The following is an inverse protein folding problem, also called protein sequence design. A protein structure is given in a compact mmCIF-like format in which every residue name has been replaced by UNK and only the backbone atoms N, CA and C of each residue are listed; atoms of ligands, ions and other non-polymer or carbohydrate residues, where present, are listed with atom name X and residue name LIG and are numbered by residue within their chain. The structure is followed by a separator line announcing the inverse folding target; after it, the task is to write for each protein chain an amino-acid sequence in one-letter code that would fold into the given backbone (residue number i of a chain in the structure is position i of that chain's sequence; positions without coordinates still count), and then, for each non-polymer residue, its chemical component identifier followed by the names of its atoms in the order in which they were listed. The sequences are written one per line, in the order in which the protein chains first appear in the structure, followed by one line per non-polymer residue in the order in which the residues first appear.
data_IF_294275775274
#
_entry.id   IF_294275775274
#
_cell.length_a   1.000
_cell.length_b   1.000
_cell.length_c   1.000
_cell.angle_alpha   90.00
_cell.angle_beta   90.00
_cell.angle_gamma   90.00
#
_symmetry.space_group_name_H-M   'P 1'
#
loop_
_entity.id
_entity.type
_entity.pdbx_description
1 polymer ?
#
# COMPACT_ATOMS: atom_id res chain seq x y z
N UNK A 1 2.08 11.85 -4.87
CA UNK A 1 1.49 11.66 -6.21
C UNK A 1 2.48 10.44 -6.99
N UNK A 2 3.02 9.28 -6.36
CA UNK A 2 3.71 8.37 -6.74
C UNK A 2 2.04 7.52 -7.15
N UNK A 3 1.29 7.06 -6.51
CA UNK A 3 0.22 6.14 -6.78
C UNK A 3 -0.23 6.89 -7.95
N UNK A 4 -0.66 7.69 -8.26
CA UNK A 4 -1.36 8.46 -9.40
C UNK A 4 -0.49 7.73 -10.70
N UNK A 5 0.72 8.26 -10.49
CA UNK A 5 1.29 8.02 -11.80
C UNK A 5 1.67 6.03 -12.11
N UNK A 6 2.13 5.57 -10.64
CA UNK A 6 1.43 3.94 -11.59
C UNK A 6 0.66 3.95 -11.66
N UNK A 7 -0.87 4.31 -11.10
CA UNK A 7 -1.95 3.95 -11.92
C UNK A 7 -2.33 4.13 -13.33
N UNK A 8 -1.70 5.09 -14.00
CA UNK A 8 -1.74 6.13 -15.46
C UNK A 8 -1.09 4.94 -16.03
N UNK A 9 0.04 4.33 -15.53
CA UNK A 9 1.58 3.32 -16.32
C UNK A 9 0.42 1.92 -16.40
N UNK A 10 -0.04 1.47 -15.18
CA UNK A 10 -0.06 -0.01 -15.13
C UNK A 10 -1.31 -0.06 -14.86
N UNK A 11 -2.31 0.61 -14.83
CA UNK A 11 -3.88 0.77 -13.83
C UNK A 11 -4.10 0.76 -12.96
N UNK A 12 -5.71 0.65 -12.27
CA UNK A 12 -6.11 0.47 -11.06
C UNK A 12 -5.64 -0.93 -10.63
N UNK A 13 -5.34 -1.08 -9.80
CA UNK A 13 -5.05 -2.51 -9.19
C UNK A 13 -6.56 -2.91 -8.13
N UNK A 14 -7.28 -3.35 -7.84
CA UNK A 14 -8.05 -3.98 -7.32
C UNK A 14 -7.64 -4.08 -5.66
N UNK A 15 -6.53 -4.58 -5.57
CA UNK A 15 -6.36 -4.76 -3.72
C UNK A 15 -4.75 -4.27 -3.94
N UNK A 16 -4.15 -3.64 -2.44
CA UNK A 16 -2.62 -2.83 -2.24
C UNK A 16 -2.69 -3.14 -0.75
N UNK A 17 -1.74 -3.92 -0.63
CA UNK A 17 -0.52 -4.22 0.76
C UNK A 17 0.38 -3.22 0.56
N UNK A 18 0.14 -2.77 1.68
CA UNK A 18 1.76 -1.64 2.12
C UNK A 18 1.92 -2.06 3.61
N UNK A 19 2.94 -1.89 4.09
CA UNK A 19 3.70 -1.59 5.58
C UNK A 19 2.46 -0.99 6.29
N UNK A 20 2.86 -0.82 7.65
CA UNK A 20 2.25 -0.07 8.48
C UNK A 20 2.95 1.31 9.19
N UNK A 21 3.77 1.81 7.75
CA UNK A 21 4.01 3.19 8.05
C UNK A 21 3.15 3.69 8.21
N UNK A 22 3.38 5.04 8.88
CA UNK A 22 2.75 6.52 9.04
C UNK A 22 2.09 7.08 7.50
N UNK A 23 2.83 6.83 6.90
CA UNK A 23 2.24 7.54 5.55
C UNK A 23 1.43 6.63 5.08
N UNK A 24 1.08 5.17 4.97
CA UNK A 24 0.35 4.42 4.46
C UNK A 24 -0.87 3.98 5.89
N UNK A 25 -1.19 4.19 7.09
CA UNK A 25 -1.80 4.33 7.65
C UNK A 25 -2.60 5.33 8.01
N UNK A 26 -1.76 6.75 7.33
CA UNK A 26 -3.05 7.97 7.81
C UNK A 26 -4.02 7.94 6.96
N UNK A 27 -5.10 8.69 7.17
CA UNK A 27 -6.93 8.52 6.93
C UNK A 27 -6.26 9.50 5.64
N UNK A 28 -5.51 9.80 4.98
CA UNK A 28 -5.38 10.82 3.51
C UNK A 28 -5.18 9.32 2.49
N UNK A 29 -4.84 8.31 2.52
CA UNK A 29 -3.84 7.25 2.08
C UNK A 29 -5.04 6.41 1.83
N UNK A 30 -6.04 6.38 2.99
CA UNK A 30 -7.05 5.10 3.19
C UNK A 30 -8.17 5.87 2.46
N UNK A 31 -8.52 7.27 2.73
CA UNK A 31 -9.66 7.56 2.00
C UNK A 31 -9.21 7.79 0.19
N UNK A 32 -7.96 8.13 0.21
CA UNK A 32 -7.77 7.98 -1.21
C UNK A 32 -8.09 5.90 -2.05
N UNK A 33 -7.41 5.29 -1.37
CA UNK A 33 -7.49 3.82 -1.99
C UNK A 33 -9.36 3.52 -1.73
N UNK A 34 -10.14 3.74 -1.00
CA UNK A 34 -11.49 3.79 -0.76
C UNK A 34 -11.77 4.56 -1.82
N UNK A 35 -11.72 6.30 -2.42
CA UNK A 35 -11.95 6.79 -3.84
C UNK A 35 -11.94 6.01 -4.94
N UNK A 36 -10.57 5.07 -5.01
CA UNK A 36 -10.76 4.74 -5.98
C UNK A 36 -11.25 2.80 -6.14
N UNK A 37 -11.85 2.59 -4.88
CA UNK A 37 -12.16 1.12 -5.11
C UNK A 37 -11.59 0.39 -4.87
N UNK A 38 -10.07 0.75 -3.98
CA UNK A 38 -8.79 -0.19 -4.06
C UNK A 38 -9.45 -0.58 -2.40
N UNK A 39 -9.06 -2.46 -2.63
CA UNK A 39 -8.82 -3.04 -1.13
C UNK A 39 -7.53 -2.87 -0.84
N UNK A 40 -7.29 -1.95 -0.02
CA UNK A 40 -6.44 -1.68 0.82
C UNK A 40 -6.03 -2.47 1.75
N UNK A 41 -4.87 -3.17 2.09
CA UNK A 41 -4.70 -4.33 3.25
C UNK A 41 -3.35 -3.24 3.85
N UNK A 42 -3.56 -3.00 4.84
CA UNK A 42 -2.15 -2.97 5.90
C UNK A 42 -2.04 -4.24 6.52
N UNK A 43 -0.25 -4.60 6.24
CA UNK A 43 0.16 -5.72 6.59
C UNK A 43 -0.41 -5.84 7.97
N UNK A 44 -0.26 -7.00 8.81
CA UNK A 44 -0.86 -7.22 9.85
C UNK A 44 0.27 -6.87 10.96
N UNK A 45 0.39 -6.21 12.34
CA UNK A 45 1.18 -6.17 13.41
C UNK A 45 1.76 -7.42 13.31
N UNK A 46 3.16 -7.83 13.43
CA UNK A 46 3.54 -9.09 13.35
C UNK A 46 4.12 -10.25 12.78
N UNK A 47 3.45 -10.49 11.43
CA UNK A 47 3.96 -11.67 10.70
C UNK A 47 5.49 -11.10 9.99
N UNK A 48 6.34 -11.80 10.33
CA UNK A 48 7.76 -11.85 10.01
C UNK A 48 7.68 -12.11 8.39
N UNK A 49 7.23 -12.92 7.93
CA UNK A 49 6.91 -13.03 6.73
C UNK A 49 6.32 -12.50 5.89
N UNK A 50 5.42 -11.65 6.03
CA UNK A 50 4.68 -10.75 4.73
C UNK A 50 5.63 -9.55 5.22
N UNK A 51 5.93 -8.79 6.05
CA UNK A 51 7.09 -8.18 6.52
C UNK A 51 8.04 -8.16 5.60
N UNK A 52 8.97 -9.11 6.12
CA UNK A 52 10.24 -9.25 5.23
C UNK A 52 10.09 -9.37 3.33
N UNK A 53 8.72 -9.38 2.88
CA UNK A 53 8.77 -9.05 1.80
C UNK A 53 9.07 -7.81 1.90
N UNK A 54 8.14 -6.72 2.31
CA UNK A 54 7.71 -5.07 2.12
C UNK A 54 9.01 -4.71 2.17
N UNK A 55 9.84 -4.88 3.54
CA UNK A 55 10.94 -4.54 4.20
C UNK A 55 12.07 -4.50 3.23
N UNK A 56 12.12 -5.73 2.35
CA UNK A 56 13.00 -6.42 1.45
C UNK A 56 12.77 -5.42 0.16
N UNK A 57 11.81 -4.93 -0.75
CA UNK A 57 11.40 -4.06 -1.35
C UNK A 57 11.32 -3.06 -1.09
N UNK A 58 11.70 -2.18 0.01
CA UNK A 58 12.32 -1.15 0.55
C UNK A 58 13.40 -1.04 0.60
N UNK A 59 14.81 -1.78 1.06
CA UNK A 59 16.16 -2.07 1.09
C UNK A 59 16.66 -2.06 -0.05
N UNK A 60 16.98 -1.14 -1.16
CA UNK A 60 17.25 -1.18 -2.52
C UNK A 60 17.38 0.53 -2.91
#
# INVERSE_FOLDING_TARGET
RHFIIAFAMLGVSKTIKTDNGPAYIAHKTETFFQQWGIQHITGIPHTPTDQAIIERMHST
#
